data_IF_923366989065
#
_entry.id   IF_923366989065
#
_cell.length_a   1.000
_cell.length_b   1.000
_cell.length_c   1.000
_cell.angle_alpha   90.00
_cell.angle_beta   90.00
_cell.angle_gamma   90.00
#
_symmetry.space_group_name_H-M   'P 1'
#
loop_
_entity.id
_entity.type
_entity.pdbx_description
1 polymer ?
#
# COMPACT_ATOMS: atom_id res chain seq x y z
N UNK A 1 -17.72 -13.93 -13.45
CA UNK A 1 -16.11 -12.94 -13.10
C UNK A 1 -15.32 -13.81 -12.20
N UNK A 2 -13.94 -14.21 -12.90
CA UNK A 2 -13.05 -14.80 -11.67
C UNK A 2 -11.99 -13.89 -10.84
N UNK A 3 -12.54 -13.61 -9.92
CA UNK A 3 -12.31 -12.61 -8.54
C UNK A 3 -10.39 -13.36 -8.92
N UNK A 4 -9.69 -12.57 -7.83
CA UNK A 4 -8.25 -12.51 -7.77
C UNK A 4 -7.87 -11.80 -6.19
N UNK A 5 -7.52 -13.45 -5.44
CA UNK A 5 -7.27 -12.58 -3.82
C UNK A 5 -5.83 -12.81 -3.71
N UNK A 6 -5.36 -11.44 -3.07
CA UNK A 6 -3.63 -11.23 -2.61
C UNK A 6 -3.75 -11.03 -1.02
N UNK A 7 -2.45 -11.33 -0.67
CA UNK A 7 -1.93 -11.17 0.54
C UNK A 7 -0.71 -10.00 0.62
N UNK A 8 -1.25 -8.82 1.21
CA UNK A 8 -0.29 -7.58 1.36
C UNK A 8 0.28 -7.57 2.72
N UNK A 9 1.40 -8.24 2.88
CA UNK A 9 1.83 -8.37 4.20
C UNK A 9 2.41 -6.81 4.65
N UNK A 10 2.37 -7.01 6.06
CA UNK A 10 2.52 -5.75 7.03
C UNK A 10 4.06 -5.85 7.08
N UNK A 11 4.78 -4.56 7.39
CA UNK A 11 6.31 -4.75 7.47
C UNK A 11 6.87 -4.37 9.19
N UNK A 12 8.24 -4.67 9.77
CA UNK A 12 8.90 -3.73 10.53
C UNK A 12 10.23 -3.60 10.18
N UNK A 13 10.87 -2.59 10.71
CA UNK A 13 11.89 -2.32 10.55
C UNK A 13 12.66 -2.92 11.50
N UNK A 14 13.39 -4.16 11.10
CA UNK A 14 14.35 -4.66 12.35
C UNK A 14 15.72 -3.52 12.83
N UNK A 15 15.66 -2.74 11.44
CA UNK A 15 16.83 -1.70 12.09
C UNK A 15 16.13 -0.18 11.13
N UNK A 16 16.82 0.58 11.47
CA UNK A 16 16.67 2.05 10.77
C UNK A 16 17.64 2.54 11.43
N UNK A 17 18.18 3.70 10.44
CA UNK A 17 19.38 4.33 10.46
C UNK A 17 18.80 5.93 9.57
N UNK A 18 18.80 6.86 9.98
CA UNK A 18 17.82 8.21 9.55
C UNK A 18 19.34 9.35 9.46
N UNK A 19 19.73 9.19 8.60
CA UNK A 19 20.46 10.36 8.08
C UNK A 19 20.31 12.06 8.46
N UNK A 20 21.62 13.01 8.41
CA UNK A 20 20.71 14.44 8.35
C UNK A 20 20.12 14.77 6.89
N UNK A 21 18.93 15.67 7.22
CA UNK A 21 18.33 16.29 6.34
C UNK A 21 19.15 16.31 4.41
N UNK A 22 18.74 16.01 3.36
CA UNK A 22 19.35 16.38 2.18
C UNK A 22 18.16 17.64 2.08
N UNK A 23 19.11 18.63 0.46
CA UNK A 23 18.88 19.44 0.44
C UNK A 23 17.07 19.25 0.01
N UNK A 24 16.57 18.67 -0.60
CA UNK A 24 15.26 18.45 -0.58
C UNK A 24 14.17 18.33 0.76
N UNK A 25 14.74 18.53 1.69
CA UNK A 25 13.95 18.48 2.52
C UNK A 25 13.89 16.75 3.33
N UNK A 26 14.21 15.67 2.53
CA UNK A 26 14.17 14.29 2.64
C UNK A 26 15.45 14.18 4.13
N UNK A 27 15.10 13.07 4.94
CA UNK A 27 16.13 12.42 5.80
C UNK A 27 16.59 11.52 4.54
N UNK A 28 17.56 11.05 4.14
CA UNK A 28 18.28 9.18 3.72
C UNK A 28 17.98 8.77 4.63
N UNK A 29 17.19 7.21 4.72
CA UNK A 29 17.36 6.08 5.57
C UNK A 29 18.33 4.85 4.93
N UNK A 30 18.39 4.25 6.07
CA UNK A 30 19.20 2.79 5.43
C UNK A 30 18.57 1.87 6.55
N UNK A 31 17.68 1.40 6.03
CA UNK A 31 16.76 0.16 6.55
C UNK A 31 17.03 -1.34 6.57
N UNK A 32 16.50 -1.90 7.79
CA UNK A 32 16.23 -3.75 6.92
C UNK A 32 15.16 -3.88 7.10
N UNK A 33 13.85 -3.91 6.22
CA UNK A 33 12.82 -3.68 6.60
C UNK A 33 12.51 -5.34 6.16
N UNK A 34 11.62 -5.98 6.90
CA UNK A 34 11.12 -7.85 6.80
C UNK A 34 9.55 -7.41 7.05
N UNK A 35 8.98 -8.16 6.01
CA UNK A 35 7.71 -8.88 5.88
C UNK A 35 7.41 -9.83 7.20
N UNK A 36 6.13 -9.56 8.19
CA UNK A 36 5.54 -10.10 8.68
C UNK A 36 4.51 -11.06 8.52
N UNK A 37 4.27 -12.07 8.94
CA UNK A 37 2.65 -12.74 8.81
C UNK A 37 1.37 -12.20 9.07
N UNK A 38 1.40 -10.78 9.42
CA UNK A 38 0.39 -10.16 9.32
C UNK A 38 -0.09 -9.39 8.01
N UNK A 39 -0.97 -9.73 7.47
CA UNK A 39 -0.86 -8.87 6.23
C UNK A 39 -3.19 -8.45 5.91
N UNK A 40 -2.94 -7.43 5.36
CA UNK A 40 -4.32 -7.32 4.32
C UNK A 40 -4.92 -7.98 3.33
N UNK A 41 -5.79 -8.08 3.50
CA UNK A 41 -6.50 -9.10 2.34
C UNK A 41 -7.11 -8.45 0.95
N UNK A 42 -7.02 -8.70 0.02
CA UNK A 42 -7.40 -7.69 -1.41
C UNK A 42 -8.03 -9.28 -1.77
N UNK A 43 -9.50 -8.60 -2.14
CA UNK A 43 -10.18 -9.52 -3.85
C UNK A 43 -10.27 -8.40 -5.20
N UNK A 44 -10.24 -8.92 -5.83
CA UNK A 44 -10.07 -8.30 -6.70
C UNK A 44 -10.44 -8.46 -7.85
N UNK A 45 -11.64 -8.15 -8.86
CA UNK A 45 -11.90 -8.67 -9.99
C UNK A 45 -12.45 -7.28 -10.87
N UNK A 46 -12.37 -7.96 -12.48
CA UNK A 46 -12.38 -6.52 -13.53
C UNK A 46 -13.93 -6.62 -13.36
N UNK A 47 -13.88 -5.13 -13.48
CA UNK A 47 -15.91 -4.58 -13.18
C UNK A 47 -15.93 -3.36 -14.65
N UNK A 48 -17.17 -3.23 -14.78
CA UNK A 48 -17.42 -2.60 -15.70
C UNK A 48 -16.89 -0.40 -15.47
N UNK A 49 -17.10 -0.86 -14.09
CA UNK A 49 -16.77 0.82 -13.56
C UNK A 49 -15.79 0.03 -12.18
N UNK A 50 -14.67 1.38 -11.86
CA UNK A 50 -13.89 1.51 -10.85
C UNK A 50 -14.56 1.66 -9.77
N UNK A 51 -14.63 0.54 -8.73
CA UNK A 51 -14.77 0.60 -7.38
C UNK A 51 -13.47 0.29 -6.29
N UNK A 52 -13.51 0.70 -5.50
CA UNK A 52 -13.13 0.50 -4.28
C UNK A 52 -13.62 0.25 -2.60
N UNK A 53 -13.73 -0.44 -1.95
CA UNK A 53 -14.18 -0.72 -0.64
C UNK A 53 -12.92 -1.55 0.24
N UNK A 54 -13.01 -0.97 1.40
CA UNK A 54 -12.22 -0.95 2.85
C UNK A 54 -13.30 -1.28 3.22
N UNK A 55 -12.69 -2.44 4.43
CA UNK A 55 -13.62 -2.67 5.62
C UNK A 55 -13.32 -1.67 7.09
N UNK A 56 -11.98 -0.61 6.63
CA UNK A 56 -11.60 -0.06 7.30
C UNK A 56 -12.18 1.55 7.01
N UNK A 57 -13.58 1.90 7.66
CA UNK A 57 -14.29 3.07 7.10
C UNK A 57 -13.24 4.28 6.61
N UNK A 58 -12.34 4.76 8.09
CA UNK A 58 -12.09 6.17 7.33
C UNK A 58 -10.92 5.85 6.36
N UNK A 59 -10.66 4.69 5.83
CA UNK A 59 -10.05 4.59 4.82
C UNK A 59 -10.32 4.20 2.97
N UNK A 60 -12.09 4.42 3.39
CA UNK A 60 -12.81 4.11 2.76
C UNK A 60 -13.65 5.03 1.61
N UNK A 61 -12.29 5.51 1.19
CA UNK A 61 -12.08 6.66 0.26
C UNK A 61 -11.40 7.16 -1.22
N UNK A 62 -11.41 7.93 -1.99
CA UNK A 62 -10.34 7.51 -3.32
C UNK A 62 -9.06 8.05 -2.94
N UNK A 63 -9.14 8.65 -1.34
CA UNK A 63 -7.63 9.18 -1.41
C UNK A 63 -6.82 8.07 -1.04
N UNK A 64 -7.06 6.90 -0.64
CA UNK A 64 -6.57 5.46 -0.66
C UNK A 64 -5.37 5.36 -1.54
N UNK A 65 -4.34 4.75 -1.26
CA UNK A 65 -3.04 4.46 -1.84
C UNK A 65 -3.40 3.62 -2.77
N UNK A 66 -4.87 1.89 -2.69
CA UNK A 66 -4.99 1.39 -3.34
C UNK A 66 -5.78 1.60 -4.43
N UNK A 67 -6.87 2.80 -3.89
CA UNK A 67 -6.91 3.72 -5.22
C UNK A 67 -6.18 4.60 -6.16
N UNK A 68 -5.36 5.01 -5.83
CA UNK A 68 -4.71 5.64 -6.41
C UNK A 68 -3.57 4.92 -7.70
N UNK A 69 -3.64 3.29 -7.16
CA UNK A 69 -2.91 2.23 -7.76
C UNK A 69 -3.90 2.08 -8.55
N UNK A 70 -5.15 2.38 -8.22
CA UNK A 70 -5.90 1.75 -10.03
C UNK A 70 -5.95 3.09 -10.96
N UNK A 71 -5.98 3.82 -10.43
CA UNK A 71 -5.75 4.70 -11.19
C UNK A 71 -4.17 5.08 -12.05
N UNK A 72 -3.29 4.39 -11.36
CA UNK A 72 -1.83 5.12 -11.43
C UNK A 72 -1.98 3.73 -12.81
N UNK A 73 -2.34 2.54 -12.73
CA UNK A 73 -1.91 1.27 -13.75
C UNK A 73 -2.94 1.33 -14.85
N UNK A 74 -3.56 2.21 -14.86
CA UNK A 74 -4.75 2.33 -16.31
C UNK A 74 -3.84 3.20 -16.99
N UNK A 75 -2.99 3.82 -17.08
CA UNK A 75 -1.93 4.81 -17.51
C UNK A 75 -0.94 4.57 -17.78
#
# INVERSE_FOLDING_TARGET
MTERNALANAKVNLNLIVQSPASDGYHPIRSLAISVDMADRLAMAISEEDLFECSAEDLNHEGNLAWRALVAYRN
#
